data_IF_178904760378
#
_entry.id   IF_178904760378
#
_cell.length_a   1.000
_cell.length_b   1.000
_cell.length_c   1.000
_cell.angle_alpha   90.00
_cell.angle_beta   90.00
_cell.angle_gamma   90.00
#
_symmetry.space_group_name_H-M   'P 1'
#
loop_
_entity.id
_entity.type
_entity.pdbx_description
1 polymer ?
#
# COMPACT_ATOMS: atom_id res chain seq x y z
N UNK A 1 -47.67 26.33 -29.83
CA UNK A 1 -47.58 25.93 -28.48
C UNK A 1 -48.37 24.35 -28.18
N UNK A 2 -47.37 23.54 -27.55
CA UNK A 2 -46.79 22.80 -27.96
C UNK A 2 -47.61 20.94 -27.02
N UNK A 3 -46.47 19.74 -27.28
CA UNK A 3 -46.46 18.94 -26.61
C UNK A 3 -45.81 17.43 -27.27
N UNK A 4 -44.34 18.24 -27.39
CA UNK A 4 -43.33 17.22 -27.54
C UNK A 4 -43.30 16.12 -26.42
N UNK A 5 -43.84 14.85 -26.96
CA UNK A 5 -43.58 13.25 -26.01
C UNK A 5 -41.99 13.11 -26.89
N UNK A 6 -41.03 13.45 -25.79
CA UNK A 6 -39.56 12.77 -26.07
C UNK A 6 -39.93 11.11 -25.85
N UNK A 7 -40.06 10.16 -26.69
CA UNK A 7 -39.70 9.24 -26.18
C UNK A 7 -37.86 8.50 -26.38
N UNK A 8 -38.28 8.79 -24.77
CA UNK A 8 -37.36 7.76 -24.04
C UNK A 8 -37.35 6.43 -23.77
N UNK A 9 -36.88 5.69 -24.98
CA UNK A 9 -36.77 4.30 -25.46
C UNK A 9 -35.69 4.17 -24.22
N UNK A 10 -36.20 3.16 -23.45
CA UNK A 10 -35.26 2.91 -21.95
C UNK A 10 -34.15 1.75 -23.53
N UNK A 11 -33.04 2.09 -23.42
CA UNK A 11 -31.55 1.66 -24.54
C UNK A 11 -31.49 0.31 -22.98
N UNK A 12 -32.03 -0.16 -22.50
CA UNK A 12 -31.97 -1.90 -22.40
C UNK A 12 -31.25 -2.68 -23.30
N UNK A 13 -30.10 -2.24 -24.08
CA UNK A 13 -28.98 -2.94 -24.45
C UNK A 13 -28.37 -3.00 -23.44
N UNK A 14 -27.23 -4.68 -23.45
CA UNK A 14 -26.36 -4.51 -22.24
C UNK A 14 -25.45 -3.52 -22.15
N UNK A 15 -25.77 -2.77 -21.09
CA UNK A 15 -24.61 -2.15 -20.86
C UNK A 15 -23.36 -2.52 -20.73
N UNK A 16 -22.39 -2.51 -21.26
CA UNK A 16 -21.01 -2.57 -21.12
C UNK A 16 -21.31 -1.62 -19.59
N UNK A 17 -21.71 -2.28 -18.47
CA UNK A 17 -20.96 -2.08 -17.62
C UNK A 17 -19.42 -2.50 -17.88
N UNK A 18 -18.34 -0.84 -17.49
CA UNK A 18 -17.21 -0.85 -17.55
C UNK A 18 -17.17 -2.21 -16.41
N UNK A 19 -16.02 -3.30 -17.51
CA UNK A 19 -15.67 -4.71 -16.70
C UNK A 19 -14.68 -3.88 -15.92
N UNK A 20 -14.23 -3.03 -15.02
CA UNK A 20 -13.30 -2.67 -13.93
C UNK A 20 -13.83 -2.36 -12.41
N UNK A 21 -15.12 -2.87 -12.24
CA UNK A 21 -15.70 -2.93 -10.93
C UNK A 21 -15.37 -4.16 -10.75
N UNK A 22 -15.19 -5.60 -11.71
CA UNK A 22 -14.34 -6.82 -11.59
C UNK A 22 -12.99 -6.39 -11.38
N UNK A 23 -12.45 -5.42 -10.28
CA UNK A 23 -11.29 -6.07 -9.58
C UNK A 23 -11.52 -7.54 -9.14
N UNK A 24 -10.66 -8.42 -10.29
CA UNK A 24 -10.57 -9.36 -9.92
C UNK A 24 -10.02 -10.16 -8.23
N UNK A 25 -10.06 -11.32 -7.28
CA UNK A 25 -9.96 -11.18 -6.41
C UNK A 25 -8.49 -10.65 -6.68
N UNK A 26 -7.39 -11.23 -7.72
CA UNK A 26 -6.41 -11.14 -7.83
C UNK A 26 -5.65 -9.77 -8.11
N UNK A 27 -6.49 -8.62 -8.10
CA UNK A 27 -6.05 -7.11 -7.96
C UNK A 27 -6.66 -6.82 -6.49
N UNK A 28 -6.11 -7.11 -5.42
CA UNK A 28 -6.13 -6.61 -4.58
C UNK A 28 -5.87 -4.91 -4.68
N UNK A 29 -6.89 -3.50 -4.22
CA UNK A 29 -6.72 -2.86 -4.58
C UNK A 29 -5.21 -2.14 -4.25
N UNK A 30 -4.55 -1.33 -4.88
CA UNK A 30 -3.17 -1.09 -4.58
C UNK A 30 -2.78 -0.63 -3.36
N UNK A 31 -3.87 0.09 -2.92
CA UNK A 31 -4.28 0.77 -1.49
C UNK A 31 -4.33 -0.32 -0.77
N UNK A 32 -4.87 -1.23 -1.07
CA UNK A 32 -5.22 -2.18 0.10
C UNK A 32 -3.73 -3.14 0.37
N UNK A 33 -3.09 -3.26 -0.60
CA UNK A 33 -1.71 -4.08 -0.74
C UNK A 33 -0.77 -3.31 0.21
N UNK A 34 -1.14 -1.82 0.18
CA UNK A 34 0.45 -0.87 0.36
C UNK A 34 -0.02 -1.13 2.23
N UNK A 35 -1.15 -0.81 2.63
CA UNK A 35 -1.96 -1.13 3.82
C UNK A 35 -1.44 -1.91 4.37
N UNK A 36 -1.14 -3.21 3.97
CA UNK A 36 -1.07 -4.37 4.22
C UNK A 36 0.32 -4.85 4.92
N UNK A 37 1.49 -4.34 3.95
CA UNK A 37 2.73 -4.65 3.81
C UNK A 37 2.92 -3.95 5.28
N UNK A 38 2.57 -2.28 4.99
CA UNK A 38 2.72 -1.59 6.21
C UNK A 38 2.45 -2.33 7.55
N UNK A 39 0.86 -2.86 8.02
CA UNK A 39 0.62 -3.29 8.92
C UNK A 39 1.65 -4.70 9.36
N UNK A 40 2.11 -5.32 8.23
CA UNK A 40 3.11 -6.71 8.93
C UNK A 40 4.29 -6.24 8.71
N UNK A 41 4.93 -5.17 8.17
CA UNK A 41 6.39 -5.16 8.84
C UNK A 41 6.63 -4.23 9.57
N UNK A 42 5.46 -3.06 9.16
CA UNK A 42 6.05 -2.04 10.49
C UNK A 42 4.72 -1.85 11.82
N UNK A 43 3.99 -2.53 12.09
CA UNK A 43 2.91 -2.76 12.83
C UNK A 43 1.84 -1.47 12.86
N UNK A 44 1.83 -0.80 12.03
CA UNK A 44 1.16 0.39 12.09
C UNK A 44 0.40 0.78 10.54
N UNK A 45 -0.27 1.66 10.92
CA UNK A 45 -0.86 2.14 9.29
C UNK A 45 0.19 2.80 8.32
N UNK A 46 -0.50 2.81 7.56
CA UNK A 46 0.35 3.65 6.04
C UNK A 46 -0.04 5.28 6.50
N UNK A 47 0.89 5.91 5.87
CA UNK A 47 0.82 7.21 5.76
C UNK A 47 0.37 7.84 4.86
N UNK A 48 0.09 8.76 4.55
CA UNK A 48 -0.86 9.40 3.44
C UNK A 48 0.53 9.86 2.54
N UNK A 49 1.83 10.20 2.80
CA UNK A 49 3.02 10.50 1.90
C UNK A 49 3.78 9.19 1.07
N UNK A 50 3.52 8.10 2.20
CA UNK A 50 3.80 6.98 1.85
C UNK A 50 2.97 5.74 0.82
N UNK A 51 1.99 6.15 1.70
CA UNK A 51 0.77 5.18 0.25
C UNK A 51 0.81 5.71 -1.11
N UNK A 52 1.16 7.44 -1.23
CA UNK A 52 1.03 8.24 -2.48
C UNK A 52 2.35 7.42 -3.26
N UNK A 53 3.32 7.40 -2.53
CA UNK A 53 4.82 7.51 -3.35
C UNK A 53 4.76 5.54 -3.68
N UNK A 54 4.05 4.92 -2.76
CA UNK A 54 4.38 3.86 -3.25
C UNK A 54 3.12 3.35 -4.26
N UNK A 55 1.69 4.08 -4.24
CA UNK A 55 0.99 3.54 -5.42
C UNK A 55 1.51 4.43 -6.30
N UNK A 56 2.61 5.50 -6.89
CA UNK A 56 2.80 5.83 -8.33
C UNK A 56 3.92 5.00 -8.48
N UNK A 57 5.05 4.18 -7.89
CA UNK A 57 5.55 3.40 -8.12
C UNK A 57 4.95 1.90 -8.84
N UNK A 58 3.68 1.36 -8.25
CA UNK A 58 3.01 -0.04 -8.81
C UNK A 58 2.51 1.04 -10.07
N UNK A 59 1.63 2.00 -9.95
CA UNK A 59 1.29 2.48 -11.10
C UNK A 59 2.28 2.55 -12.20
N UNK A 60 3.57 3.07 -12.16
CA UNK A 60 4.61 3.09 -13.01
C UNK A 60 5.03 1.56 -13.81
N UNK A 61 4.85 0.68 -13.20
CA UNK A 61 4.76 -0.79 -13.30
C UNK A 61 6.29 -1.35 -12.33
N UNK A 62 6.13 -0.89 -11.63
CA UNK A 62 7.12 -1.47 -10.50
C UNK A 62 6.17 -2.83 -10.06
N UNK A 63 7.29 -3.63 -9.78
CA UNK A 63 6.68 -5.49 -8.92
C UNK A 63 6.73 -5.04 -7.81
N UNK A 64 5.55 -5.45 -7.32
CA UNK A 64 5.20 -5.60 -5.79
C UNK A 64 6.74 -5.85 -4.77
N UNK A 65 7.47 -6.60 -5.07
CA UNK A 65 8.33 -7.21 -4.24
C UNK A 65 9.38 -6.08 -4.35
N UNK A 66 9.54 -5.60 -5.05
CA UNK A 66 10.41 -3.93 -5.15
C UNK A 66 9.87 -3.53 -3.72
N UNK A 67 8.73 -2.58 -4.19
CA UNK A 67 7.96 -2.09 -3.10
C UNK A 67 7.83 -3.03 -1.85
N UNK A 68 7.63 -3.75 -1.56
CA UNK A 68 8.09 -4.69 -0.31
C UNK A 68 9.52 -4.49 0.13
N UNK A 69 10.08 -4.88 -0.83
CA UNK A 69 12.04 -4.88 -0.62
C UNK A 69 12.45 -3.55 -0.19
N UNK A 70 11.65 -2.06 -0.54
CA UNK A 70 12.02 -0.98 -0.06
C UNK A 70 11.62 -0.94 1.53
N UNK A 71 10.43 -1.28 1.62
CA UNK A 71 9.90 -0.78 3.45
C UNK A 71 10.47 -1.95 3.98
N UNK A 72 10.78 -3.07 3.46
CA UNK A 72 11.75 -3.95 4.09
C UNK A 72 13.25 -3.28 4.93
N UNK A 73 13.63 -2.58 4.03
CA UNK A 73 15.05 -2.48 3.61
C UNK A 73 14.85 -0.84 4.00
N UNK A 74 13.57 0.07 4.76
CA UNK A 74 13.77 1.18 5.33
C UNK A 74 14.53 1.20 6.88
N UNK A 75 14.71 2.83 7.36
CA UNK A 75 15.36 3.08 8.11
C UNK A 75 14.51 2.18 9.63
N UNK A 76 12.97 2.98 9.02
CA UNK A 76 11.77 2.41 10.25
C UNK A 76 12.24 1.13 10.63
N UNK A 77 11.94 0.40 9.56
CA UNK A 77 12.07 -1.42 9.44
C UNK A 77 13.33 -1.69 10.68
N UNK A 78 14.27 -1.61 10.07
CA UNK A 78 15.55 -1.95 10.99
C UNK A 78 15.55 -1.25 11.92
N UNK A 79 14.84 0.31 12.50
CA UNK A 79 14.68 0.46 13.87
C UNK A 79 13.90 -0.14 14.61
N UNK A 80 12.91 -0.64 13.81
CA UNK A 80 11.69 -1.41 14.86
C UNK A 80 12.47 -3.17 15.21
N UNK A 81 12.76 -3.14 14.57
CA UNK A 81 13.67 -4.57 14.28
C UNK A 81 14.72 -4.88 15.37
N UNK A 82 15.79 -4.04 15.68
CA UNK A 82 16.53 -3.78 16.53
C UNK A 82 15.90 -3.47 17.74
N UNK A 83 14.88 -2.69 18.01
CA UNK A 83 14.42 -2.62 19.01
C UNK A 83 13.29 -3.28 19.85
N UNK A 84 12.68 -4.41 19.05
CA UNK A 84 12.48 -5.59 19.40
C UNK A 84 13.23 -6.52 19.54
N UNK A 85 14.45 -6.79 18.54
CA UNK A 85 15.27 -7.91 19.38
C UNK A 85 16.06 -7.34 20.62
N UNK A 86 16.12 -6.61 20.53
CA UNK A 86 17.35 -5.97 21.96
C UNK A 86 16.37 -5.73 23.50
N UNK A 87 14.99 -5.30 23.61
CA UNK A 87 14.15 -5.44 23.97
C UNK A 87 13.80 -6.97 24.64
N UNK A 88 13.82 -7.88 23.58
CA UNK A 88 13.48 -9.41 23.86
C UNK A 88 14.73 -9.84 24.65
N UNK A 89 15.82 -9.75 23.63
CA UNK A 89 16.89 -10.32 24.11
C UNK A 89 17.99 -10.29 25.26
N UNK A 90 18.30 -8.88 25.36
CA UNK A 90 19.57 -8.01 26.22
C UNK A 90 18.20 -7.19 27.28
N UNK A 91 16.79 -7.33 27.31
CA UNK A 91 16.52 -6.61 28.47
C UNK A 91 16.68 -5.01 28.37
N UNK A 92 17.02 -5.17 27.38
CA UNK A 92 17.93 -3.06 27.12
C UNK A 92 17.58 -2.41 25.65
N UNK A 93 17.08 -1.25 25.56
CA UNK A 93 16.83 -0.29 24.49
C UNK A 93 18.84 -0.04 23.95
N UNK A 94 17.91 -0.28 22.48
CA UNK A 94 19.36 -0.18 21.71
C UNK A 94 19.72 1.15 22.00
N UNK A 95 20.94 1.51 21.93
CA UNK A 95 21.97 2.51 22.09
C UNK A 95 22.35 2.77 20.79
N UNK A 96 22.73 4.42 20.59
CA UNK A 96 22.11 5.52 19.36
C UNK A 96 23.57 5.04 18.54
N UNK A 97 24.61 4.38 18.66
CA UNK A 97 26.15 3.47 17.97
C UNK A 97 25.42 2.45 17.29
N UNK A 98 24.70 1.47 17.95
CA UNK A 98 24.09 0.15 17.52
C UNK A 98 23.03 0.46 16.07
N UNK A 99 22.31 1.40 16.92
CA UNK A 99 20.82 1.89 15.40
C UNK A 99 21.93 2.67 14.44
N UNK A 100 23.11 3.59 14.27
CA UNK A 100 23.00 3.93 13.58
C UNK A 100 23.95 2.80 12.59
N UNK A 101 24.18 2.15 12.68
CA UNK A 101 25.11 1.15 11.66
C UNK A 101 24.29 0.04 11.11
N UNK A 102 23.02 0.01 11.71
CA UNK A 102 21.91 -0.60 11.35
C UNK A 102 21.22 0.27 10.21
N UNK A 103 21.05 1.56 10.19
CA UNK A 103 20.38 2.14 9.37
C UNK A 103 21.30 3.20 8.49
N UNK A 104 22.23 2.76 8.02
CA UNK A 104 22.82 3.72 7.51
C UNK A 104 23.73 2.22 6.14
N UNK A 105 23.22 1.40 5.93
CA UNK A 105 23.53 0.76 4.69
C UNK A 105 21.84 0.43 3.85
#
# INVERSE_FOLDING_TARGET
MPRSRKNQRLVNGPRLELLEDRLTPASIAVVDTIQHWYGVTLDRGTDPQGLAYYSTQLENGAAPEVVVGQILSSREHYEKVVTVYSAGILERQPDADGFAAHVAA
#
